data_IF_118660963145
#
_entry.id   IF_118660963145
#
_cell.length_a   1.000
_cell.length_b   1.000
_cell.length_c   1.000
_cell.angle_alpha   90.00
_cell.angle_beta   90.00
_cell.angle_gamma   90.00
#
_symmetry.space_group_name_H-M   'P 1'
#
loop_
_entity.id
_entity.type
_entity.pdbx_description
1 polymer ?
#
# COMPACT_ATOMS: atom_id res chain seq x y z
N UNK A 1 14.16 9.95 -4.31
CA UNK A 1 15.34 10.11 -5.84
C UNK A 1 16.84 9.77 -5.31
N UNK A 2 17.64 10.65 -4.44
CA UNK A 2 18.92 11.11 -4.30
C UNK A 2 19.29 9.69 -3.64
N UNK A 3 18.61 8.79 -3.02
CA UNK A 3 19.23 7.78 -1.91
C UNK A 3 18.86 6.98 -3.16
N UNK A 4 17.97 6.74 -3.90
CA UNK A 4 17.58 5.34 -4.91
C UNK A 4 19.10 5.49 -6.21
N UNK A 5 19.09 6.42 -6.33
CA UNK A 5 20.05 7.44 -7.42
C UNK A 5 21.56 6.42 -6.66
N UNK A 6 21.68 6.44 -5.70
CA UNK A 6 22.97 6.96 -4.90
C UNK A 6 23.32 4.90 -4.90
N UNK A 7 22.53 4.04 -4.89
CA UNK A 7 22.61 2.80 -5.34
C UNK A 7 22.57 1.97 -6.69
N UNK A 8 22.56 2.93 -7.46
CA UNK A 8 22.40 2.74 -8.88
C UNK A 8 20.98 2.49 -9.73
N UNK A 9 20.08 2.89 -8.88
CA UNK A 9 18.73 2.89 -9.77
C UNK A 9 18.39 3.76 -10.37
N UNK A 10 18.18 3.80 -11.64
CA UNK A 10 17.51 4.78 -12.88
C UNK A 10 16.21 4.64 -13.51
N UNK A 11 15.50 3.47 -12.53
CA UNK A 11 14.20 2.95 -13.67
C UNK A 11 13.38 2.83 -11.99
N UNK A 12 12.40 3.40 -11.78
CA UNK A 12 11.42 3.38 -10.48
C UNK A 12 9.96 2.78 -11.18
N UNK A 13 9.58 1.95 -10.90
CA UNK A 13 8.40 1.62 -10.58
C UNK A 13 7.28 2.14 -9.61
N UNK A 14 7.50 3.27 -9.62
CA UNK A 14 6.26 4.49 -8.84
C UNK A 14 6.53 5.61 -9.57
N UNK A 15 5.46 6.58 -9.81
CA UNK A 15 4.50 6.80 -8.13
C UNK A 15 2.68 5.47 -8.80
N UNK A 16 2.88 5.34 -7.43
CA UNK A 16 1.27 4.36 -7.80
C UNK A 16 0.55 5.28 -7.57
N UNK A 17 -0.56 5.40 -8.61
CA UNK A 17 -1.56 6.35 -9.54
C UNK A 17 -3.23 6.27 -9.20
N UNK A 18 -3.31 5.14 -8.48
CA UNK A 18 -4.46 4.46 -8.43
C UNK A 18 -5.31 5.23 -7.47
N UNK A 19 -6.43 4.92 -7.20
CA UNK A 19 -7.31 5.42 -6.37
C UNK A 19 -8.53 5.07 -5.72
N UNK A 20 -8.38 5.50 -4.61
CA UNK A 20 -8.46 4.83 -3.29
C UNK A 20 -9.99 4.80 -3.44
N UNK A 21 -11.06 4.00 -4.34
CA UNK A 21 -12.36 4.42 -4.32
C UNK A 21 -12.95 3.13 -3.49
N UNK A 22 -12.99 2.00 -3.21
CA UNK A 22 -12.84 0.83 -2.47
C UNK A 22 -11.75 0.43 -1.18
N UNK A 23 -12.74 0.78 -0.01
CA UNK A 23 -11.51 1.05 1.06
C UNK A 23 -11.19 -0.46 1.16
N UNK A 24 -11.89 -1.55 1.05
CA UNK A 24 -12.11 -2.96 0.95
C UNK A 24 -11.02 -3.71 0.21
N UNK A 25 -10.42 -2.46 -0.88
CA UNK A 25 -9.20 -3.40 -1.63
C UNK A 25 -8.06 -3.71 -1.14
N UNK A 26 -7.56 -4.65 -1.27
CA UNK A 26 -6.32 -5.17 -0.31
C UNK A 26 -4.61 -4.60 -0.73
N UNK A 27 -4.79 -4.28 -2.05
CA UNK A 27 -3.53 -4.05 -1.82
C UNK A 27 -3.19 -2.23 -2.40
N UNK A 28 -3.89 -1.16 -2.72
CA UNK A 28 -3.54 -0.02 -2.74
C UNK A 28 -3.33 0.53 -1.32
N UNK A 29 -4.50 0.72 -0.39
CA UNK A 29 -4.59 1.03 0.94
C UNK A 29 -3.70 2.30 1.46
N UNK A 30 -2.44 2.34 1.57
CA UNK A 30 -1.68 2.99 2.14
C UNK A 30 -0.52 3.38 1.17
N UNK A 31 -0.42 2.51 -0.04
CA UNK A 31 -0.14 2.72 -1.04
C UNK A 31 -0.32 4.03 -2.16
N UNK A 32 -1.24 4.84 -2.13
CA UNK A 32 -2.15 5.02 -2.96
C UNK A 32 -2.14 6.89 -1.94
N UNK A 33 -1.86 7.29 -3.04
CA UNK A 33 -2.11 8.90 -2.34
C UNK A 33 -3.62 9.09 -2.01
N UNK A 34 -4.30 9.06 -2.39
CA UNK A 34 -6.01 9.48 -1.70
C UNK A 34 -7.31 8.96 -2.66
N UNK A 35 -8.23 8.67 -2.22
CA UNK A 35 -9.60 8.89 -3.05
C UNK A 35 -9.87 10.19 -3.78
N UNK A 36 -9.05 11.32 -3.67
CA UNK A 36 -9.26 12.40 -4.45
C UNK A 36 -8.41 12.34 -5.53
N UNK A 37 -8.96 12.10 -6.84
CA UNK A 37 -8.47 12.72 -8.19
C UNK A 37 -7.37 13.89 -8.12
N UNK A 38 -7.80 14.79 -7.59
CA UNK A 38 -6.95 16.24 -7.91
C UNK A 38 -5.76 16.04 -6.89
N UNK A 39 -5.93 15.37 -5.74
CA UNK A 39 -4.90 14.97 -4.79
C UNK A 39 -3.85 14.33 -5.42
N UNK A 40 -4.31 12.94 -5.55
CA UNK A 40 -3.75 11.52 -6.35
C UNK A 40 -2.57 12.77 -7.62
N UNK A 41 -3.15 13.33 -8.74
CA UNK A 41 -2.60 14.29 -9.76
C UNK A 41 -1.45 14.96 -9.07
N UNK A 42 -1.71 16.35 -8.10
CA UNK A 42 -0.37 16.58 -7.14
C UNK A 42 0.56 16.04 -6.60
N UNK A 43 0.09 14.77 -5.86
CA UNK A 43 1.06 13.92 -5.03
C UNK A 43 1.90 13.22 -5.84
N UNK A 44 1.53 12.68 -7.26
CA UNK A 44 1.73 11.92 -8.52
C UNK A 44 3.19 12.94 -9.00
N UNK A 45 2.66 14.42 -9.82
CA UNK A 45 3.34 15.10 -10.18
C UNK A 45 4.29 15.34 -8.97
N UNK A 46 4.43 15.90 -8.21
CA UNK A 46 5.55 16.26 -7.44
C UNK A 46 6.37 15.36 -7.22
N UNK A 47 5.63 13.89 -6.78
CA UNK A 47 6.38 12.53 -6.69
C UNK A 47 7.58 11.91 -8.00
N UNK A 48 7.09 12.44 -9.38
CA UNK A 48 7.30 12.54 -10.31
C UNK A 48 8.56 13.13 -10.47
N UNK A 49 8.57 14.38 -10.00
CA UNK A 49 9.31 15.40 -10.14
C UNK A 49 10.81 15.22 -9.86
N UNK A 50 10.42 14.85 -8.08
CA UNK A 50 11.64 15.04 -7.43
C UNK A 50 12.68 13.30 -7.89
N UNK A 51 11.81 11.97 -8.16
CA UNK A 51 12.57 11.21 -8.87
C UNK A 51 13.09 11.76 -10.05
N UNK A 52 12.47 12.14 -11.21
CA UNK A 52 13.08 12.42 -12.39
C UNK A 52 14.69 14.16 -12.10
N UNK A 53 14.26 14.62 -11.37
CA UNK A 53 14.99 15.44 -10.61
C UNK A 53 16.55 14.63 -10.09
N UNK A 54 16.66 13.75 -9.91
CA UNK A 54 17.79 12.63 -9.12
C UNK A 54 18.20 11.53 -10.20
N UNK A 55 17.49 11.56 -12.13
CA UNK A 55 18.53 10.68 -13.16
C UNK A 55 17.33 9.36 -13.30
N UNK A 56 16.10 9.39 -12.19
CA UNK A 56 15.44 8.52 -12.43
C UNK A 56 14.31 8.35 -13.27
N UNK A 57 14.04 7.47 -14.17
CA UNK A 57 12.82 7.33 -14.76
C UNK A 57 11.60 6.84 -13.77
N UNK A 58 10.37 7.68 -13.46
CA UNK A 58 9.62 7.20 -13.41
C UNK A 58 8.58 6.32 -14.11
N UNK A 59 7.82 5.16 -13.54
CA UNK A 59 7.00 4.10 -14.19
C UNK A 59 5.32 4.84 -13.27
N UNK A 60 4.33 5.60 -14.01
CA UNK A 60 2.81 5.48 -12.90
C UNK A 60 2.80 4.28 -13.48
N UNK A 61 2.08 3.79 -11.98
CA UNK A 61 1.36 2.54 -12.05
C UNK A 61 -0.14 2.03 -10.81
N UNK A 62 -0.88 1.54 -11.45
CA UNK A 62 -1.13 0.21 -12.34
C UNK A 62 -1.89 0.50 -13.23
N UNK A 63 -1.59 0.47 -14.65
CA UNK A 63 -2.53 1.12 -15.99
C UNK A 63 -3.49 0.13 -15.93
N UNK A 64 -4.62 -0.01 -15.89
CA UNK A 64 -5.63 1.44 -16.29
C UNK A 64 -5.85 1.83 -15.27
N UNK A 65 -5.77 1.16 -14.14
CA UNK A 65 -5.81 2.04 -12.73
C UNK A 65 -6.70 0.99 -11.67
N UNK A 66 -6.08 0.72 -10.37
CA UNK A 66 -6.49 -0.11 -9.30
C UNK A 66 -7.50 0.56 -8.47
N UNK A 67 -7.92 0.05 -7.26
CA UNK A 67 -8.33 0.70 -6.23
C UNK A 67 -10.08 0.95 -6.12
N UNK A 68 -10.46 -0.13 -6.84
CA UNK A 68 -12.29 -0.32 -7.40
C UNK A 68 -12.69 -1.92 -7.06
N UNK A 69 -11.86 -2.53 -7.09
CA UNK A 69 -11.91 -4.08 -7.37
C UNK A 69 -11.64 -4.80 -5.33
N UNK A 70 -12.58 -5.59 -4.81
CA UNK A 70 -12.07 -6.49 -3.83
C UNK A 70 -10.99 -7.29 -4.05
N UNK A 71 -10.81 -7.79 -4.75
CA UNK A 71 -9.84 -8.87 -5.33
C UNK A 71 -8.82 -8.30 -5.60
N UNK A 72 -7.44 -9.06 -5.62
CA UNK A 72 -6.35 -8.84 -5.37
C UNK A 72 -5.52 -9.31 -6.74
N UNK A 73 -4.90 -9.15 -7.77
CA UNK A 73 -4.89 -9.31 -8.79
C UNK A 73 -3.76 -10.02 -8.87
N UNK A 74 -2.60 -9.99 -7.92
CA UNK A 74 -1.40 -10.96 -7.32
C UNK A 74 -2.59 -12.66 -7.08
N UNK A 75 -3.63 -12.21 -7.00
CA UNK A 75 -4.58 -14.24 -6.29
C UNK A 75 -5.60 -14.24 -7.15
N UNK A 76 -6.36 -13.12 -8.03
CA UNK A 76 -7.15 -13.46 -9.05
C UNK A 76 -7.29 -12.41 -10.01
N UNK A 77 -8.47 -12.08 -10.47
CA UNK A 77 -8.70 -11.48 -11.89
C UNK A 77 -9.12 -10.13 -11.09
N UNK A 78 -8.72 -9.15 -11.60
CA UNK A 78 -9.00 -7.91 -11.20
C UNK A 78 -9.77 -7.28 -12.23
N UNK A 79 -10.89 -6.54 -12.02
CA UNK A 79 -11.91 -5.43 -12.52
C UNK A 79 -11.70 -4.13 -12.48
N UNK A 80 -11.53 -3.18 -13.45
CA UNK A 80 -12.46 -1.78 -13.21
C UNK A 80 -13.37 -1.45 -14.01
N UNK A 81 -14.54 -1.66 -13.26
CA UNK A 81 -15.85 -1.44 -13.84
C UNK A 81 -16.21 -0.24 -13.92
N UNK A 82 -15.40 0.78 -14.66
CA UNK A 82 -15.88 2.50 -14.53
C UNK A 82 -16.63 1.88 -15.77
N UNK A 83 -17.35 3.07 -16.50
CA UNK A 83 -17.51 3.22 -17.27
C UNK A 83 -17.00 4.24 -18.46
N UNK A 84 -16.44 4.62 -19.40
CA UNK A 84 -15.47 4.84 -20.42
C UNK A 84 -15.48 6.91 -19.95
N UNK A 85 -16.88 7.02 -19.58
CA UNK A 85 -17.20 8.67 -19.17
C UNK A 85 -16.20 8.59 -17.50
N UNK A 86 -16.39 7.80 -16.77
CA UNK A 86 -16.37 7.55 -15.08
C UNK A 86 -14.56 7.19 -14.88
N UNK A 87 -14.38 6.39 -16.09
CA UNK A 87 -12.51 6.19 -16.46
C UNK A 87 -11.96 7.44 -16.35
N UNK A 88 -12.52 7.84 -18.20
CA UNK A 88 -11.46 9.28 -18.29
C UNK A 88 -12.05 10.58 -17.06
N UNK A 89 -12.92 10.78 -16.64
CA UNK A 89 -13.05 11.88 -15.53
C UNK A 89 -12.33 10.96 -14.37
N UNK A 90 -11.73 10.30 -14.37
CA UNK A 90 -10.98 9.63 -12.95
C UNK A 90 -9.35 9.09 -13.44
N UNK A 91 -9.48 8.25 -13.94
CA UNK A 91 -7.79 7.48 -13.93
C UNK A 91 -7.39 8.30 -15.24
N UNK A 92 -8.17 8.49 -16.31
CA UNK A 92 -8.04 8.84 -17.51
C UNK A 92 -7.40 10.08 -17.55
N UNK A 93 -7.80 11.38 -16.82
CA UNK A 93 -7.38 12.10 -16.23
C UNK A 93 -6.00 11.78 -15.01
N UNK A 94 -6.31 11.64 -14.60
CA UNK A 94 -4.55 11.08 -13.78
C UNK A 94 -3.50 10.99 -14.50
N UNK A 95 -3.68 9.80 -15.76
CA UNK A 95 -2.48 8.90 -16.41
C UNK A 95 -2.57 10.37 -17.69
N UNK A 96 -3.45 10.90 -18.22
CA UNK A 96 -3.40 12.28 -19.23
C UNK A 96 -2.77 13.05 -18.87
N UNK A 97 -3.06 13.52 -17.44
CA UNK A 97 -2.20 14.80 -16.92
C UNK A 97 -0.65 14.80 -16.64
N UNK A 98 -0.31 12.97 -16.26
CA UNK A 98 0.87 12.92 -16.04
C UNK A 98 1.83 12.54 -17.59
N UNK A 99 1.32 12.11 -18.45
CA UNK A 99 1.40 12.38 -19.89
C UNK A 99 2.04 14.17 -20.22
N UNK A 100 1.17 14.15 -20.65
CA UNK A 100 1.26 16.17 -20.54
C UNK A 100 2.63 16.92 -19.65
N UNK A 101 2.77 16.05 -18.44
CA UNK A 101 4.16 16.54 -17.67
C UNK A 101 5.33 15.76 -17.99
N UNK A 102 5.24 14.78 -19.24
CA UNK A 102 6.18 14.19 -19.49
C UNK A 102 6.63 12.86 -19.09
N UNK A 103 5.80 11.92 -18.57
CA UNK A 103 6.07 10.73 -17.68
C UNK A 103 7.03 9.91 -19.02
N UNK A 104 7.66 8.83 -18.32
CA UNK A 104 8.72 8.32 -19.48
C UNK A 104 8.32 7.02 -19.74
N UNK A 105 7.39 6.17 -18.77
CA UNK A 105 7.17 5.07 -18.72
C UNK A 105 5.89 4.79 -17.67
N UNK A 106 4.85 3.66 -18.22
CA UNK A 106 4.29 3.12 -17.00
C UNK A 106 4.14 1.46 -17.13
N UNK A 107 3.29 1.10 -15.76
CA UNK A 107 3.67 -0.27 -15.35
C UNK A 107 2.10 -0.32 -15.99
N UNK A 108 1.80 -1.32 -16.79
CA UNK A 108 0.35 -1.73 -17.25
C UNK A 108 -0.37 -3.04 -16.02
N UNK A 109 -0.87 -2.97 -15.14
CA UNK A 109 -1.48 -3.98 -14.29
C UNK A 109 -2.38 -5.23 -14.98
N UNK A 110 -2.61 -5.81 -14.14
CA UNK A 110 -3.07 -7.21 -14.41
C UNK A 110 -4.93 -7.05 -14.20
N UNK A 111 -5.04 -5.95 -15.06
CA UNK A 111 -6.49 -5.14 -14.45
C UNK A 111 -7.42 -5.29 -15.94
N UNK A 112 -8.76 -5.90 -15.67
CA UNK A 112 -9.52 -5.67 -16.80
C UNK A 112 -10.08 -4.53 -16.95
N UNK A 113 -10.38 -4.15 -18.02
CA UNK A 113 -12.00 -2.33 -18.25
C UNK A 113 -12.77 -2.68 -19.25
N UNK A 114 -13.99 -3.39 -18.79
CA UNK A 114 -14.32 -4.17 -19.66
C UNK A 114 -15.43 -3.06 -20.79
N UNK A 115 -15.92 -1.82 -20.10
CA UNK A 115 -16.12 -1.02 -20.70
C UNK A 115 -15.85 -0.07 -22.22
N UNK A 116 -13.91 -0.63 -21.52
CA UNK A 116 -13.35 0.43 -22.98
C UNK A 116 -13.31 -0.57 -23.99
N UNK A 117 -13.38 -1.48 -23.67
CA UNK A 117 -13.28 -3.12 -24.37
C UNK A 117 -14.16 -3.19 -25.46
N UNK A 118 -15.73 -3.01 -24.86
CA UNK A 118 -16.49 -2.87 -25.62
C UNK A 118 -16.80 -1.81 -26.19
N UNK A 119 -16.50 -0.36 -25.83
CA UNK A 119 -16.02 0.77 -26.84
C UNK A 119 -15.43 0.65 -27.99
N UNK A 120 -14.51 0.06 -28.11
CA UNK A 120 -13.92 -0.58 -29.41
C UNK A 120 -14.14 -1.67 -29.94
N UNK A 121 -14.69 -2.58 -29.53
CA UNK A 121 -15.59 -3.74 -29.89
C UNK A 121 -16.70 -3.91 -29.54
N UNK A 122 -17.90 -3.29 -29.74
CA UNK A 122 -19.35 -3.76 -29.16
C UNK A 122 -19.23 -5.21 -29.31
N UNK A 123 -19.00 -6.20 -30.50
CA UNK A 123 -18.89 -7.21 -30.42
C UNK A 123 -18.22 -8.76 -29.57
N UNK A 124 -17.04 -7.92 -28.65
CA UNK A 124 -16.13 -8.66 -27.97
C UNK A 124 -16.69 -9.86 -27.21
N UNK A 125 -16.60 -10.35 -27.00
CA UNK A 125 -16.78 -12.06 -26.00
C UNK A 125 -16.23 -11.11 -24.59
N UNK A 126 -17.43 -12.02 -23.26
CA UNK A 126 -17.16 -11.69 -22.13
C UNK A 126 -15.27 -12.24 -22.14
N UNK A 127 -15.14 -13.07 -22.52
CA UNK A 127 -13.67 -13.32 -22.19
C UNK A 127 -12.40 -12.47 -23.04
N UNK A 128 -12.91 -11.70 -23.86
CA UNK A 128 -12.00 -10.39 -24.37
C UNK A 128 -12.30 -9.42 -23.55
N UNK A 129 -13.64 -8.81 -22.60
CA UNK A 129 -13.63 -7.81 -22.17
C UNK A 129 -13.00 -8.10 -20.82
N UNK A 130 -12.67 -9.27 -20.14
CA UNK A 130 -12.58 -9.68 -18.98
C UNK A 130 -10.68 -10.11 -18.71
N UNK A 131 -10.14 -10.00 -20.35
CA UNK A 131 -8.99 -9.81 -20.16
C UNK A 131 -7.86 -8.83 -19.82
N UNK A 132 -6.77 -9.37 -19.02
CA UNK A 132 -6.08 -8.23 -18.47
C UNK A 132 -5.30 -7.22 -19.14
N UNK A 133 -5.38 -6.27 -18.69
CA UNK A 133 -4.57 -4.83 -19.53
C UNK A 133 -3.60 -5.34 -20.64
N UNK A 134 -2.64 -5.92 -19.81
CA UNK A 134 -1.48 -6.33 -20.06
C UNK A 134 -1.55 -7.44 -21.40
N UNK A 135 -2.65 -7.82 -21.62
CA UNK A 135 -3.02 -9.18 -22.40
C UNK A 135 -3.77 -8.25 -23.91
N UNK A 136 -3.98 -7.40 -23.64
CA UNK A 136 -5.47 -6.90 -24.26
C UNK A 136 -4.82 -5.51 -24.83
N UNK A 137 -4.86 -5.73 -26.49
CA UNK A 137 -4.65 -4.56 -27.42
C UNK A 137 -5.43 -3.15 -27.03
N UNK A 138 -7.26 -3.74 -26.92
CA UNK A 138 -8.14 -2.68 -26.95
C UNK A 138 -7.43 -1.63 -26.01
N UNK A 139 -6.99 -2.05 -24.96
CA UNK A 139 -6.48 -1.21 -23.50
C UNK A 139 -5.08 -0.73 -23.57
N UNK A 140 -3.99 -1.63 -23.93
CA UNK A 140 -2.56 -1.13 -24.64
C UNK A 140 -2.36 -0.29 -25.79
N UNK A 141 -3.10 -0.69 -26.96
CA UNK A 141 -2.74 -0.13 -28.43
C UNK A 141 -3.68 1.21 -28.64
N UNK A 142 -5.33 0.57 -28.44
CA UNK A 142 -6.25 1.22 -29.20
C UNK A 142 -6.78 2.61 -28.09
N UNK A 143 -6.66 2.08 -26.68
CA UNK A 143 -6.81 3.40 -25.35
C UNK A 143 -6.03 4.09 -25.39
N UNK A 144 -4.41 3.29 -25.24
CA UNK A 144 -3.33 3.98 -24.49
C UNK A 144 -2.40 4.74 -25.27
N UNK A 145 -2.29 3.86 -26.29
CA UNK A 145 -1.50 4.97 -27.48
C UNK A 145 -1.86 5.62 -28.33
N UNK A 146 -3.11 5.24 -29.03
CA UNK A 146 -4.05 5.67 -30.26
C UNK A 146 -4.90 7.01 -29.48
N UNK A 147 -5.61 6.33 -28.80
CA UNK A 147 -6.33 7.39 -27.85
C UNK A 147 -5.95 8.09 -26.71
N UNK A 148 -4.64 7.59 -26.02
CA UNK A 148 -4.43 8.68 -25.03
C UNK A 148 -2.88 9.37 -25.57
N UNK A 149 -2.37 8.71 -26.56
CA UNK A 149 -1.33 9.24 -27.32
C UNK A 149 0.04 8.91 -26.48
N UNK A 150 -0.06 8.08 -25.50
CA UNK A 150 0.94 8.06 -24.73
C UNK A 150 2.23 7.04 -25.67
N UNK A 151 3.37 7.72 -25.68
CA UNK A 151 4.52 7.39 -26.67
C UNK A 151 5.59 6.72 -25.43
N UNK A 152 5.55 6.93 -24.43
CA UNK A 152 6.21 5.97 -23.66
C UNK A 152 6.91 4.66 -23.15
N UNK A 153 7.40 4.26 -22.19
CA UNK A 153 8.17 2.53 -22.45
C UNK A 153 6.84 2.01 -21.15
N UNK A 154 5.69 1.25 -21.78
CA UNK A 154 5.45 0.22 -21.28
C UNK A 154 6.09 -0.93 -20.46
N UNK A 155 5.83 -1.29 -19.56
CA UNK A 155 6.50 -2.23 -18.51
C UNK A 155 5.04 -3.19 -17.91
N UNK A 156 4.70 -4.59 -18.59
CA UNK A 156 4.31 -5.18 -16.93
C UNK A 156 4.22 -5.26 -15.70
N UNK A 157 2.99 -5.61 -15.24
CA UNK A 157 3.47 -5.98 -13.64
C UNK A 157 3.92 -7.21 -13.87
N UNK A 158 4.40 -8.11 -12.68
CA UNK A 158 4.50 -9.41 -12.62
C UNK A 158 4.07 -10.68 -13.53
N UNK A 159 4.90 -11.75 -14.27
CA UNK A 159 4.32 -11.98 -15.21
C UNK A 159 3.77 -13.60 -14.92
N UNK A 160 4.39 -13.96 -13.51
CA UNK A 160 3.42 -14.70 -12.32
C UNK A 160 2.45 -14.59 -11.72
N UNK A 161 1.64 -13.31 -11.70
CA UNK A 161 0.64 -13.49 -10.91
C UNK A 161 -0.62 -13.27 -11.75
N UNK A 162 -1.64 -14.06 -10.53
CA UNK A 162 -2.81 -15.22 -11.13
C UNK A 162 -3.62 -14.75 -11.83
N UNK A 163 -3.72 -13.15 -11.88
CA UNK A 163 -5.19 -12.38 -12.94
C UNK A 163 -4.15 -12.86 -14.17
N UNK A 164 -2.86 -12.80 -14.66
CA UNK A 164 -1.86 -12.55 -16.05
C UNK A 164 -2.42 -14.56 -16.63
N UNK A 165 -1.63 -15.07 -15.06
CA UNK A 165 -1.38 -16.51 -15.71
C UNK A 165 -2.78 -17.54 -15.95
N UNK A 166 -3.92 -17.00 -15.11
CA UNK A 166 -4.78 -17.61 -15.40
C UNK A 166 -5.97 -17.35 -16.53
N UNK A 167 -5.31 -16.20 -17.13
CA UNK A 167 -5.92 -15.36 -18.94
C UNK A 167 -5.82 -16.21 -19.77
N UNK A 168 -4.60 -17.41 -19.97
CA UNK A 168 -4.02 -18.37 -21.31
C UNK A 168 -3.02 -19.25 -20.72
N UNK A 169 -2.44 -19.71 -21.03
CA UNK A 169 -1.12 -20.93 -21.35
C UNK A 169 -0.14 -19.80 -21.31
N UNK A 170 1.22 -19.81 -20.53
CA UNK A 170 2.42 -19.29 -20.51
C UNK A 170 2.89 -18.85 -21.81
N UNK A 171 3.50 -19.78 -22.29
CA UNK A 171 3.96 -19.72 -24.03
C UNK A 171 3.01 -19.14 -24.99
N UNK A 172 1.86 -18.71 -25.02
CA UNK A 172 0.85 -17.55 -25.41
C UNK A 172 0.99 -16.31 -24.88
N UNK A 173 0.94 -16.33 -23.66
CA UNK A 173 1.11 -15.07 -22.87
C UNK A 173 2.20 -13.91 -22.98
N UNK A 174 3.17 -14.77 -22.92
CA UNK A 174 4.31 -13.80 -23.30
C UNK A 174 4.52 -12.66 -24.44
N UNK A 175 4.48 -13.66 -25.26
CA UNK A 175 4.17 -12.92 -26.89
C UNK A 175 3.48 -12.08 -26.76
N UNK A 176 2.07 -12.60 -26.59
CA UNK A 176 0.77 -11.63 -26.11
C UNK A 176 0.52 -10.90 -25.74
N UNK A 177 1.36 -10.61 -24.43
CA UNK A 177 1.73 -9.40 -23.87
C UNK A 177 2.29 -7.91 -24.70
N UNK A 178 3.32 -8.52 -25.48
CA UNK A 178 4.03 -7.80 -26.20
C UNK A 178 3.70 -7.48 -27.31
N UNK A 179 2.79 -8.15 -27.91
CA UNK A 179 1.36 -7.61 -29.09
C UNK A 179 0.41 -7.18 -28.64
N UNK A 180 0.31 -6.67 -27.78
CA UNK A 180 -0.95 -6.22 -27.13
C UNK A 180 -0.31 -4.65 -27.10
N UNK A 181 0.96 -5.09 -26.68
CA UNK A 181 1.69 -2.62 -26.52
C UNK A 181 2.68 -2.98 -25.74
N UNK A 182 2.79 -3.79 -24.74
CA UNK A 182 3.84 -3.80 -23.39
C UNK A 182 5.00 -4.16 -24.06
N UNK A 183 5.83 -3.36 -24.32
CA UNK A 183 8.14 -3.25 -24.26
C UNK A 183 8.87 -3.82 -23.60
N UNK A 184 8.13 -4.36 -22.71
CA UNK A 184 8.78 -5.56 -21.57
C UNK A 184 7.72 -5.89 -20.72
N UNK A 185 8.37 -7.11 -20.76
CA UNK A 185 7.43 -7.89 -19.29
C UNK A 185 8.76 -8.29 -18.43
N UNK A 186 7.79 -8.47 -16.89
CA UNK A 186 8.24 -8.78 -15.60
C UNK A 186 7.53 -9.94 -15.40
N UNK A 187 7.99 -10.91 -14.49
CA UNK A 187 9.47 -11.50 -14.50
C UNK A 187 9.80 -12.76 -15.55
N UNK A 188 10.48 -13.17 -15.48
CA UNK A 188 10.68 -14.72 -16.09
C UNK A 188 10.54 -15.68 -15.16
N UNK A 189 9.86 -16.76 -15.30
CA UNK A 189 10.03 -18.12 -14.72
C UNK A 189 11.67 -18.80 -14.82
N UNK A 190 11.41 -19.27 -15.98
CA UNK A 190 12.77 -19.70 -16.40
C UNK A 190 13.24 -18.85 -17.37
N UNK A 191 14.69 -18.37 -17.88
CA UNK A 191 14.95 -17.83 -18.82
C UNK A 191 15.07 -17.78 -19.73
N UNK A 192 15.25 -19.44 -19.86
CA UNK A 192 15.70 -20.16 -21.53
C UNK A 192 14.23 -20.13 -22.02
N UNK A 193 12.99 -21.17 -21.35
CA UNK A 193 12.29 -21.48 -21.75
C UNK A 193 11.26 -20.55 -21.85
N UNK A 194 11.29 -18.80 -21.50
CA UNK A 194 10.46 -17.98 -21.87
C UNK A 194 10.96 -17.23 -23.01
N UNK A 195 12.04 -17.03 -23.16
CA UNK A 195 13.18 -16.46 -24.25
C UNK A 195 12.73 -17.64 -25.42
N UNK A 196 12.54 -18.86 -25.38
CA UNK A 196 12.36 -19.81 -26.30
C UNK A 196 10.68 -19.12 -27.02
N UNK A 197 9.42 -19.14 -25.99
CA UNK A 197 8.23 -18.95 -25.97
C UNK A 197 8.23 -17.56 -26.61
N UNK A 198 8.97 -16.44 -26.39
CA UNK A 198 9.39 -14.98 -26.90
C UNK A 198 9.46 -15.21 -28.36
N UNK A 199 10.87 -15.83 -28.72
CA UNK A 199 11.22 -15.95 -30.02
C UNK A 199 10.07 -16.99 -31.12
N UNK A 200 9.67 -17.70 -30.30
CA UNK A 200 8.49 -18.87 -31.09
C UNK A 200 6.78 -17.93 -31.54
N UNK A 201 6.69 -16.95 -30.07
CA UNK A 201 5.85 -15.95 -30.51
C UNK A 201 6.73 -14.50 -32.17
N UNK A 202 7.48 -14.44 -32.13
CA UNK A 202 8.19 -13.43 -32.97
C UNK A 202 8.61 -14.75 -34.44
N UNK A 203 8.50 -16.02 -34.55
CA UNK A 203 8.54 -16.01 -35.78
C UNK A 203 7.78 -17.00 -36.32
N UNK A 204 6.63 -17.11 -35.18
CA UNK A 204 4.96 -17.38 -35.76
C UNK A 204 3.73 -15.98 -36.34
N UNK A 205 4.64 -14.79 -35.85
CA UNK A 205 3.66 -13.41 -36.49
C UNK A 205 3.14 -13.36 -35.33
N UNK A 206 3.16 -13.48 -34.52
CA UNK A 206 1.95 -13.55 -33.22
C UNK A 206 2.94 -11.49 -32.46
N UNK A 207 4.12 -11.54 -32.69
CA UNK A 207 4.73 -10.30 -32.46
C UNK A 207 5.44 -9.87 -34.22
N UNK A 208 4.90 -9.11 -34.42
CA UNK A 208 5.31 -8.32 -35.84
C UNK A 208 6.66 -8.11 -36.16
N UNK A 209 7.31 -7.86 -37.26
CA UNK A 209 8.57 -7.03 -36.78
C UNK A 209 7.98 -5.50 -36.39
N UNK A 210 7.24 -4.92 -36.84
CA UNK A 210 6.79 -2.98 -36.67
C UNK A 210 6.80 -3.09 -34.97
N UNK A 211 6.19 -4.08 -34.31
CA UNK A 211 5.92 -4.02 -32.73
C UNK A 211 7.03 -3.87 -32.22
N UNK A 212 7.62 -5.31 -33.18
CA UNK A 212 9.16 -5.55 -32.00
C UNK A 212 10.32 -3.99 -32.69
N UNK A 213 9.78 -3.21 -33.50
CA UNK A 213 10.81 -2.24 -33.86
C UNK A 213 10.24 -1.38 -33.05
N UNK A 214 9.05 -1.11 -32.58
CA UNK A 214 8.44 0.11 -31.92
C UNK A 214 9.18 -0.26 -29.92
N UNK A 215 8.68 -1.42 -30.03
CA UNK A 215 9.31 -1.57 -28.19
C UNK A 215 10.88 -1.25 -28.29
N UNK A 216 11.70 -1.85 -29.15
CA UNK A 216 13.37 -1.71 -29.16
C UNK A 216 13.30 -0.28 -29.23
N UNK A 217 12.56 0.80 -29.86
CA UNK A 217 12.94 2.24 -30.06
C UNK A 217 12.61 2.52 -29.13
N UNK A 218 12.06 2.68 -27.89
CA UNK A 218 11.06 2.86 -26.74
C UNK A 218 11.87 2.34 -25.44
N UNK A 219 12.32 0.78 -25.70
CA UNK A 219 13.70 0.51 -24.96
C UNK A 219 14.88 1.60 -24.97
N UNK A 220 15.56 1.62 -26.63
CA UNK A 220 16.23 2.33 -26.81
C UNK A 220 16.47 3.80 -26.39
N UNK A 221 15.34 4.19 -26.77
CA UNK A 221 15.49 5.70 -26.90
C UNK A 221 14.93 5.81 -24.93
N UNK A 222 14.77 5.21 -24.16
CA UNK A 222 14.46 5.89 -22.48
C UNK A 222 16.08 5.57 -22.41
N UNK A 223 16.37 4.12 -22.54
CA UNK A 223 18.01 3.84 -22.03
C UNK A 223 19.01 5.51 -22.56
N UNK A 224 18.88 5.80 -23.75
CA UNK A 224 19.30 6.63 -24.16
C UNK A 224 19.29 8.32 -23.60
N UNK A 225 18.05 8.44 -23.19
CA UNK A 225 17.17 9.70 -22.53
C UNK A 225 17.77 9.85 -20.98
N UNK A 226 18.47 8.18 -20.75
CA UNK A 226 18.97 8.22 -19.40
C UNK A 226 20.26 8.56 -18.93
N UNK A 227 21.06 8.39 -20.29
CA UNK A 227 22.25 8.77 -20.56
C UNK A 227 23.26 7.32 -20.48
N UNK A 228 22.35 6.69 -20.09
CA UNK A 228 23.29 4.64 -20.03
C UNK A 228 24.31 4.70 -20.80
N UNK A 229 24.01 4.36 -22.30
CA UNK A 229 25.01 4.01 -23.05
C UNK A 229 26.26 5.03 -23.09
N UNK A 230 26.15 6.33 -22.77
CA UNK A 230 27.54 6.83 -22.27
C UNK A 230 28.12 7.07 -20.71
N UNK A 231 27.83 5.84 -19.94
CA UNK A 231 28.25 5.64 -18.55
C UNK A 231 29.18 4.80 -18.40
N UNK A 232 30.01 4.89 -17.83
CA UNK A 232 31.00 3.62 -17.44
C UNK A 232 30.19 2.82 -16.37
N UNK A 233 30.44 1.53 -16.43
CA UNK A 233 29.63 0.33 -15.61
C UNK A 233 29.92 1.34 -14.16
N UNK A 234 30.77 1.81 -13.62
CA UNK A 234 31.18 2.32 -11.73
C UNK A 234 30.60 3.18 -12.03
N UNK A 235 30.06 4.21 -13.27
CA UNK A 235 29.10 5.27 -12.85
C UNK A 235 27.83 4.69 -12.80
N UNK A 236 26.90 3.82 -13.46
CA UNK A 236 25.75 3.14 -13.30
C UNK A 236 25.60 2.32 -12.10
N UNK A 237 27.17 1.68 -11.59
CA UNK A 237 26.90 1.10 -10.13
C UNK A 237 27.69 1.41 -9.56
N UNK A 238 27.80 2.48 -8.19
CA UNK A 238 27.90 3.46 -7.98
C UNK A 238 29.18 2.48 -6.35
N UNK A 239 30.15 2.74 -6.05
CA UNK A 239 30.43 2.01 -5.05
C UNK A 239 30.10 1.53 -3.42
N UNK A 240 30.24 0.93 -2.60
CA UNK A 240 29.70 0.78 -1.80
C UNK A 240 30.09 2.49 -0.83
N UNK A 241 30.65 2.66 -0.43
CA UNK A 241 31.19 3.72 -0.40
C UNK A 241 30.50 5.29 -0.38
N UNK A 242 30.64 5.07 -1.59
CA UNK A 242 29.67 6.23 -2.39
C UNK A 242 28.47 6.40 -2.27
N UNK A 243 28.06 4.99 -2.49
CA UNK A 243 26.29 4.85 -1.62
C UNK A 243 26.15 5.32 -0.55
N UNK A 244 27.21 4.70 0.14
CA UNK A 244 26.57 4.78 1.95
C UNK A 244 26.94 6.64 2.80
N UNK A 245 27.40 7.18 1.38
CA UNK A 245 28.11 8.30 2.04
C UNK A 245 26.29 9.44 1.34
N UNK A 246 25.73 8.74 0.96
CA UNK A 246 24.22 9.45 0.70
C UNK A 246 23.17 8.86 1.34
N UNK A 247 22.95 7.93 1.85
CA UNK A 247 21.81 7.09 2.33
C UNK A 247 21.59 7.55 4.06
N UNK A 248 20.71 8.13 4.20
CA UNK A 248 20.07 8.50 5.67
C UNK A 248 20.86 9.55 6.28
N UNK A 249 21.02 10.43 5.03
CA UNK A 249 21.48 11.89 5.72
C UNK A 249 20.63 12.82 6.05
N UNK A 250 20.81 13.22 7.14
CA UNK A 250 20.28 14.17 8.09
C UNK A 250 19.11 15.08 7.48
N UNK A 251 19.04 15.81 6.25
CA UNK A 251 18.23 16.43 5.40
C UNK A 251 16.84 15.59 5.44
N UNK A 252 17.39 14.25 4.53
CA UNK A 252 16.21 13.03 4.36
C UNK A 252 15.40 12.50 5.90
N UNK A 253 16.39 12.64 6.67
CA UNK A 253 15.69 12.31 7.81
C UNK A 253 14.52 13.66 8.42
N UNK A 254 14.63 14.41 8.39
CA UNK A 254 14.32 15.95 8.59
C UNK A 254 12.85 15.79 7.71
N UNK A 255 12.75 15.76 6.14
CA UNK A 255 11.99 15.34 5.90
C UNK A 255 11.18 14.73 6.56
N UNK A 256 11.60 13.41 6.50
CA UNK A 256 10.81 11.93 6.71
C UNK A 256 10.38 12.35 8.37
N UNK A 257 10.69 12.92 8.74
CA UNK A 257 9.66 13.38 10.40
C UNK A 257 9.10 14.34 10.30
N UNK A 258 8.95 15.59 9.60
CA UNK A 258 8.15 16.60 8.95
C UNK A 258 6.86 16.31 8.34
N UNK A 259 6.82 15.36 7.77
CA UNK A 259 5.92 14.30 6.87
C UNK A 259 5.25 13.50 7.49
N UNK A 260 5.96 13.07 8.77
CA UNK A 260 4.90 11.92 9.56
C UNK A 260 4.25 13.13 10.65
N UNK A 261 5.06 14.21 10.80
CA UNK A 261 3.96 15.21 11.85
C UNK A 261 3.12 15.49 11.12
N UNK A 262 2.78 15.81 10.01
CA UNK A 262 1.78 16.83 9.16
C UNK A 262 0.74 15.91 9.02
N UNK A 263 1.16 14.39 8.72
CA UNK A 263 -0.11 13.28 8.40
C UNK A 263 -0.40 12.53 9.28
N UNK A 264 0.00 12.58 10.19
CA UNK A 264 -0.97 12.07 11.21
C UNK A 264 -2.07 12.68 11.80
N UNK A 265 -2.79 11.67 11.62
CA UNK A 265 -4.69 12.77 11.43
C UNK A 265 -5.47 12.00 12.69
N UNK A 266 -6.24 13.19 13.21
CA UNK A 266 -7.16 12.69 14.71
C UNK A 266 -8.55 12.60 13.85
N UNK A 267 -8.63 11.83 13.34
CA UNK A 267 -9.81 11.21 12.80
C UNK A 267 -11.59 11.48 13.48
N UNK A 268 -11.27 11.08 14.86
CA UNK A 268 -12.49 10.95 15.59
C UNK A 268 -11.85 11.41 17.09
N UNK A 269 -12.62 12.34 17.67
CA UNK A 269 -12.78 12.83 19.15
C UNK A 269 -13.72 13.13 19.89
N UNK A 270 -14.48 12.22 20.13
CA UNK A 270 -15.80 12.31 20.81
C UNK A 270 -15.69 12.76 22.28
N UNK A 271 -14.21 12.34 22.98
CA UNK A 271 -13.95 12.34 24.59
C UNK A 271 -13.05 13.95 24.29
N UNK A 272 -12.21 14.50 23.15
CA UNK A 272 -12.18 15.59 23.56
C UNK A 272 -10.61 14.92 24.97
N UNK A 273 -10.11 14.20 25.09
CA UNK A 273 -9.04 14.41 25.47
C UNK A 273 -7.86 14.63 25.58
N UNK A 274 -7.25 15.08 24.75
CA UNK A 274 -5.99 16.11 24.35
C UNK A 274 -6.33 17.22 24.48
N UNK A 275 -4.92 17.77 25.52
CA UNK A 275 -3.48 16.92 25.70
C UNK A 275 -3.85 15.76 26.68
N UNK A 276 -3.24 14.61 26.62
CA UNK A 276 -2.92 13.86 27.84
C UNK A 276 -1.70 14.21 28.77
N UNK A 277 -2.21 14.19 29.71
CA UNK A 277 -0.82 14.40 30.80
C UNK A 277 -0.53 13.22 31.78
N UNK A 278 0.74 12.98 32.11
CA UNK A 278 0.54 12.16 33.53
C UNK A 278 0.13 12.53 34.74
N UNK A 279 -0.24 14.00 35.02
CA UNK A 279 -1.07 14.65 36.06
C UNK A 279 -2.45 13.97 36.43
N UNK A 280 -3.08 13.64 35.04
CA UNK A 280 -4.27 13.10 35.11
C UNK A 280 -4.36 12.31 34.45
N UNK A 281 -3.75 11.37 33.56
CA UNK A 281 -3.83 9.96 32.82
C UNK A 281 -2.49 9.36 33.28
N UNK A 282 -2.21 8.75 34.41
CA UNK A 282 -0.66 8.80 34.56
C UNK A 282 -0.25 7.06 33.98
N UNK A 283 -1.78 6.04 34.05
CA UNK A 283 -1.87 4.46 34.15
C UNK A 283 -2.36 4.45 32.61
N UNK A 284 -1.12 4.23 32.12
CA UNK A 284 -1.84 3.65 30.85
C UNK A 284 -1.71 2.27 30.49
N UNK A 285 -2.39 1.63 29.88
CA UNK A 285 -2.87 0.68 29.34
C UNK A 285 -2.43 0.40 27.60
N UNK A 286 -1.32 -0.39 27.18
CA UNK A 286 -1.47 -0.19 25.97
C UNK A 286 -1.76 -2.24 25.43
N UNK A 287 -2.50 -2.10 24.31
CA UNK A 287 -2.87 -2.89 23.74
C UNK A 287 -2.77 -3.49 22.16
N UNK A 288 -1.73 -3.99 22.17
CA UNK A 288 -1.48 -4.68 20.96
C UNK A 288 -2.71 -5.22 19.95
N UNK A 289 -2.81 -5.16 18.69
CA UNK A 289 -3.51 -5.48 17.99
C UNK A 289 -2.79 -5.81 16.83
N UNK A 290 -2.97 -6.76 16.58
CA UNK A 290 -2.03 -7.35 15.55
C UNK A 290 -2.98 -8.14 14.44
N UNK A 291 -2.71 -8.04 12.90
CA UNK A 291 -3.11 -9.35 11.79
C UNK A 291 -2.16 -10.31 11.60
N UNK A 292 -2.91 -10.99 10.54
CA UNK A 292 -2.68 -12.28 10.62
C UNK A 292 -1.14 -11.97 10.56
N UNK A 293 -0.34 -13.24 11.21
CA UNK A 293 0.74 -13.64 10.81
C UNK A 293 1.37 -14.42 9.84
N UNK A 294 0.99 -13.95 8.57
CA UNK A 294 0.84 -14.48 7.61
C UNK A 294 1.59 -13.68 6.33
N UNK A 295 2.32 -14.17 5.37
CA UNK A 295 2.82 -13.52 4.36
C UNK A 295 4.37 -12.91 3.89
N UNK A 296 4.37 -12.59 2.74
CA UNK A 296 5.96 -12.97 2.32
C UNK A 296 6.87 -12.00 3.00
N UNK A 297 6.32 -10.55 4.25
CA UNK A 297 6.96 -10.27 5.54
C UNK A 297 7.43 -11.32 6.65
N UNK A 298 6.34 -11.74 6.74
CA UNK A 298 7.01 -13.09 7.87
C UNK A 298 7.97 -14.07 7.65
N UNK A 299 8.73 -14.40 6.34
CA UNK A 299 9.36 -14.62 5.58
C UNK A 299 11.33 -14.74 5.50
N UNK A 300 10.50 -13.11 5.07
CA UNK A 300 12.14 -12.19 5.19
C UNK A 300 12.63 -11.44 6.70
N UNK A 301 11.07 -11.24 7.38
CA UNK A 301 12.02 -10.82 8.51
C UNK A 301 12.42 -11.02 9.78
N UNK A 302 13.48 -10.39 10.31
CA UNK A 302 13.78 -11.07 11.86
C UNK A 302 12.67 -10.33 12.41
N UNK A 303 12.31 -10.68 14.27
CA UNK A 303 11.78 -10.19 14.71
C UNK A 303 11.86 -8.82 15.17
N UNK A 304 10.50 -8.58 14.11
CA UNK A 304 10.35 -6.70 14.24
C UNK A 304 9.96 -6.35 15.24
N UNK A 305 10.53 -4.81 15.89
CA UNK A 305 10.06 -4.50 16.96
C UNK A 305 8.63 -4.28 16.83
N UNK A 306 7.78 -4.34 17.93
CA UNK A 306 6.18 -4.28 17.95
C UNK A 306 6.14 -2.68 17.94
N UNK A 307 5.35 -2.00 17.60
CA UNK A 307 4.50 -0.39 17.11
C UNK A 307 4.47 -0.19 19.24
N UNK A 308 3.70 -1.28 19.73
CA UNK A 308 3.41 -0.96 21.22
C UNK A 308 4.74 -0.76 22.16
N UNK A 309 5.72 -1.90 21.81
CA UNK A 309 7.18 -1.86 22.75
C UNK A 309 7.63 -0.34 22.35
N UNK A 310 7.71 0.37 21.32
CA UNK A 310 8.56 1.58 20.96
C UNK A 310 7.40 2.56 21.54
N UNK A 311 6.08 2.72 21.49
CA UNK A 311 5.40 3.67 21.92
C UNK A 311 5.64 3.17 23.62
N UNK A 312 5.53 2.68 24.07
CA UNK A 312 5.67 2.23 26.18
C UNK A 312 7.08 3.11 26.11
N UNK A 313 8.31 3.03 25.23
CA UNK A 313 9.04 3.93 25.82
C UNK A 313 9.21 5.06 25.75
N UNK A 314 8.66 5.57 24.54
CA UNK A 314 8.11 7.19 24.30
C UNK A 314 7.32 7.67 25.10
N UNK A 315 5.96 7.17 25.65
CA UNK A 315 5.65 7.61 26.90
C UNK A 315 5.96 7.35 28.06
N UNK A 316 6.81 6.21 28.72
CA UNK A 316 7.45 6.07 30.11
C UNK A 316 8.53 7.41 29.78
N UNK A 317 9.56 7.86 28.83
CA UNK A 317 10.06 9.09 28.96
C UNK A 317 9.09 10.21 29.30
N UNK A 318 8.03 10.58 28.86
CA UNK A 318 7.17 11.33 29.62
C UNK A 318 6.12 11.41 30.97
N UNK A 319 6.83 10.14 31.65
CA UNK A 319 6.26 10.40 32.86
C UNK A 319 5.27 9.46 33.11
N UNK A 320 4.28 8.93 31.90
CA UNK A 320 3.50 8.00 32.27
C UNK A 320 3.85 6.33 32.50
N UNK A 321 3.15 5.81 33.46
CA UNK A 321 3.41 4.33 34.22
C UNK A 321 2.55 3.58 33.11
N UNK A 322 3.57 2.96 31.80
CA UNK A 322 2.96 1.84 31.18
C UNK A 322 2.68 0.37 31.36
N UNK A 323 1.77 -0.37 31.27
CA UNK A 323 1.71 -1.48 31.23
C UNK A 323 1.23 -1.72 29.27
N UNK A 324 2.05 -3.18 29.22
CA UNK A 324 1.20 -3.49 27.90
C UNK A 324 0.39 -4.60 28.23
N UNK A 325 -0.74 -4.81 27.92
CA UNK A 325 -1.65 -6.12 27.99
C UNK A 325 -1.25 -7.20 27.37
N UNK A 326 -0.86 -8.40 27.92
CA UNK A 326 -1.03 -9.48 27.51
C UNK A 326 -1.82 -10.10 27.30
N UNK A 327 -2.17 -10.51 25.30
CA UNK A 327 -3.36 -11.10 25.13
C UNK A 327 -3.64 -12.81 25.82
N UNK A 328 -4.37 -12.77 25.50
CA UNK A 328 -5.52 -14.27 26.20
C UNK A 328 -4.77 -15.36 25.01
N UNK A 329 -3.96 -14.93 23.82
CA UNK A 329 -3.65 -15.99 22.55
C UNK A 329 -2.04 -15.95 23.24
N UNK A 330 -1.53 -15.47 23.51
CA UNK A 330 -0.53 -14.86 24.45
C UNK A 330 -0.07 -15.85 25.59
N UNK A 331 -0.76 -15.69 26.86
CA UNK A 331 -0.70 -16.09 27.90
C UNK A 331 -1.40 -17.83 27.24
N UNK A 332 -2.09 -17.91 27.13
CA UNK A 332 -2.69 -19.43 26.35
C UNK A 332 -1.15 -20.49 25.68
N UNK A 333 -0.66 -19.43 24.64
CA UNK A 333 0.65 -19.94 23.77
C UNK A 333 2.15 -20.56 25.20
N UNK A 334 2.24 -19.82 25.93
CA UNK A 334 3.09 -19.67 27.09
C UNK A 334 3.11 -20.93 27.98
N UNK A 335 1.47 -21.95 27.85
CA UNK A 335 1.37 -22.56 28.67
C UNK A 335 2.04 -23.99 28.20
N UNK A 336 1.80 -25.37 28.84
CA UNK A 336 2.21 -26.59 28.40
C UNK A 336 1.00 -27.15 27.32
N UNK A 337 1.50 -27.64 26.65
CA UNK A 337 0.80 -27.85 25.35
C UNK A 337 -0.64 -28.91 26.20
N UNK A 338 -0.28 -30.08 27.33
CA UNK A 338 -1.44 -30.94 27.73
C UNK A 338 -2.47 -29.53 28.56
N UNK A 339 -2.25 -27.96 28.45
CA UNK A 339 -2.43 -27.12 29.83
C UNK A 339 -3.82 -26.46 28.70
N UNK A 340 -3.23 -26.40 27.35
CA UNK A 340 -3.79 -25.17 26.52
C UNK A 340 -5.16 -25.08 26.29
N UNK A 341 -5.77 -26.38 26.08
CA UNK A 341 -7.22 -26.91 25.82
C UNK A 341 -8.08 -26.40 26.83
N UNK A 342 -7.97 -26.86 28.34
CA UNK A 342 -8.16 -26.36 29.88
C UNK A 342 -8.14 -24.95 29.66
N UNK A 343 -7.12 -24.09 29.39
CA UNK A 343 -7.16 -22.53 29.06
C UNK A 343 -8.05 -22.21 28.74
N UNK A 344 -8.58 -22.28 27.42
CA UNK A 344 -9.40 -22.14 26.19
C UNK A 344 -10.58 -22.40 27.01
N UNK A 345 -10.54 -23.57 27.33
CA UNK A 345 -12.50 -23.47 28.32
C UNK A 345 -12.27 -22.51 29.48
N UNK A 346 -11.72 -22.42 29.90
CA UNK A 346 -11.59 -21.52 31.42
C UNK A 346 -11.62 -19.82 30.86
N UNK A 347 -11.20 -19.51 29.64
CA UNK A 347 -11.34 -17.82 28.93
C UNK A 347 -12.79 -17.63 29.57
N UNK A 348 -13.53 -18.50 29.19
CA UNK A 348 -14.68 -17.52 29.26
C UNK A 348 -15.88 -17.88 30.78
N UNK A 349 -15.29 -18.56 31.70
CA UNK A 349 -15.27 -19.10 32.80
C UNK A 349 -15.06 -18.31 34.03
N UNK A 350 -14.11 -17.18 33.64
CA UNK A 350 -13.36 -16.37 34.44
C UNK A 350 -13.96 -15.14 34.56
N UNK A 351 -14.46 -14.47 35.65
CA UNK A 351 -15.15 -13.45 36.33
C UNK A 351 -13.99 -12.06 36.21
N UNK A 352 -14.11 -11.18 35.31
CA UNK A 352 -13.39 -9.97 35.00
C UNK A 352 -14.43 -8.95 35.42
N UNK A 353 -14.30 -8.37 36.59
CA UNK A 353 -14.94 -7.49 37.00
C UNK A 353 -14.73 -5.87 35.80
N UNK A 354 -15.38 -4.91 35.24
CA UNK A 354 -14.84 -3.73 35.09
C UNK A 354 -14.52 -2.91 36.00
N UNK A 355 -14.87 -3.10 37.30
CA UNK A 355 -14.11 -1.90 38.05
C UNK A 355 -12.48 -2.04 38.24
N UNK A 356 -12.39 -3.65 38.07
CA UNK A 356 -10.93 -3.70 38.34
C UNK A 356 -9.59 -3.14 37.34
N UNK A 357 -10.50 -3.31 36.11
CA UNK A 357 -9.73 -2.43 34.70
C UNK A 357 -9.62 -0.84 35.24
N UNK A 358 -10.96 -0.38 35.84
CA UNK A 358 -11.29 1.20 36.13
C UNK A 358 -10.17 1.47 37.38
N UNK A 359 -9.77 0.57 38.26
CA UNK A 359 -8.87 0.66 39.13
C UNK A 359 -7.63 0.75 38.95
N UNK A 360 -7.24 0.01 37.77
CA UNK A 360 -5.77 -0.58 37.40
C UNK A 360 -5.14 0.80 36.28
N UNK A 361 -5.97 1.45 35.45
CA UNK A 361 -6.17 2.20 34.61
C UNK A 361 -6.69 3.40 34.46
N UNK A 362 -5.56 4.95 33.95
CA UNK A 362 -6.26 5.92 33.62
C UNK A 362 -6.83 6.32 31.84
N UNK A 363 -6.15 5.53 31.02
CA UNK A 363 -6.30 5.50 29.61
C UNK A 363 -5.48 4.16 28.97
N UNK A 364 -6.28 3.87 28.06
CA UNK A 364 -6.24 2.66 27.39
C UNK A 364 -5.96 3.37 25.41
N UNK A 365 -4.60 2.59 25.04
CA UNK A 365 -4.60 2.85 23.69
C UNK A 365 -4.21 1.50 23.35
N UNK A 366 -5.13 1.80 22.23
CA UNK A 366 -4.94 0.16 21.40
C UNK A 366 -4.16 0.78 19.99
N UNK A 367 -3.79 -0.02 19.91
CA UNK A 367 -2.49 0.29 18.63
C UNK A 367 -2.59 -1.28 17.69
N UNK A 368 -3.16 -0.84 16.60
CA UNK A 368 -3.37 -2.13 15.65
C UNK A 368 -2.84 -1.72 14.56
N UNK A 369 -1.78 -2.36 14.44
CA UNK A 369 -0.32 -2.87 12.94
C UNK A 369 -0.96 -4.19 12.47
N UNK A 370 -2.05 -3.81 11.68
CA UNK A 370 -2.84 -4.56 10.81
C UNK A 370 -2.24 -4.09 8.92
N UNK A 371 -1.56 -5.39 8.46
CA UNK A 371 -1.11 -4.89 7.23
C UNK A 371 -2.19 -4.86 5.95
N UNK A 372 -2.31 -4.17 5.28
CA UNK A 372 -2.95 -4.13 3.95
C UNK A 372 -3.84 -4.94 3.16
N UNK A 373 -1.99 -6.01 2.80
CA UNK A 373 -1.68 -6.97 1.88
C UNK A 373 -2.46 -8.40 2.05
N UNK A 374 -3.23 -8.76 2.88
CA UNK A 374 -3.85 -9.83 2.70
C UNK A 374 -5.10 -9.84 3.20
N UNK A 375 -5.18 -8.91 4.11
CA UNK A 375 -6.40 -8.97 5.57
C UNK A 375 -6.39 -7.41 5.73
N UNK A 376 -7.28 -6.17 5.47
CA UNK A 376 -7.59 -5.06 5.65
C UNK A 376 -8.47 -5.23 6.85
N UNK A 377 -9.05 -6.18 7.58
CA UNK A 377 -9.76 -5.90 8.96
C UNK A 377 -9.07 -6.66 10.13
N UNK A 378 -9.59 -6.06 11.40
CA UNK A 378 -8.68 -6.65 12.64
C UNK A 378 -9.63 -8.01 12.69
N UNK A 379 -8.57 -9.50 12.50
CA UNK A 379 -8.95 -10.39 12.87
C UNK A 379 -8.85 -10.62 14.69
N UNK A 380 -10.30 -10.22 15.26
CA UNK A 380 -10.36 -10.10 16.62
C UNK A 380 -10.33 -11.94 17.48
N UNK A 381 -9.68 -11.80 18.74
CA UNK A 381 -9.76 -13.10 19.14
C UNK A 381 -11.06 -13.58 19.53
N UNK A 382 -10.99 -15.04 19.53
CA UNK A 382 -12.41 -15.80 20.17
C UNK A 382 -12.95 -15.06 21.45
N UNK A 383 -11.62 -14.63 22.38
CA UNK A 383 -12.28 -13.92 23.89
C UNK A 383 -12.58 -12.91 23.91
N UNK A 384 -13.97 -12.99 24.55
CA UNK A 384 -14.74 -11.54 24.20
C UNK A 384 -14.65 -11.21 25.88
N UNK A 385 -14.65 -9.98 26.19
CA UNK A 385 -14.65 -9.44 27.53
C UNK A 385 -13.94 -9.10 27.78
N UNK A 386 -12.62 -9.78 27.21
CA UNK A 386 -10.89 -9.31 27.58
C UNK A 386 -10.80 -7.62 27.04
N UNK A 387 -9.30 -7.36 27.58
CA UNK A 387 -8.73 -5.79 26.89
C UNK A 387 -8.04 -6.33 25.39
N UNK A 388 -7.92 -7.47 24.95
CA UNK A 388 -8.38 -7.79 23.33
C UNK A 388 -9.21 -7.25 22.48
N UNK A 389 -10.73 -6.82 23.26
CA UNK A 389 -11.31 -6.39 22.51
C UNK A 389 -11.87 -4.98 22.72
N UNK A 390 -11.49 -3.82 22.32
CA UNK A 390 -12.21 -2.85 22.90
C UNK A 390 -13.69 -2.67 23.07
N UNK A 391 -13.83 -3.24 24.51
CA UNK A 391 -15.61 -3.12 24.76
C UNK A 391 -15.70 -2.03 25.69
N UNK A 392 -14.56 -1.66 26.69
CA UNK A 392 -14.49 -0.51 27.99
C UNK A 392 -14.24 0.74 27.67
N UNK A 393 -14.66 1.14 26.23
CA UNK A 393 -15.05 2.51 25.70
C UNK A 393 -15.52 3.88 25.91
N UNK A 394 -16.95 3.12 26.82
CA UNK A 394 -17.62 3.72 27.63
C UNK A 394 -16.81 4.09 29.17
N UNK A 395 -15.96 2.86 29.70
CA UNK A 395 -15.54 3.06 31.06
C UNK A 395 -14.26 3.76 31.11
N UNK A 396 -13.73 3.60 30.46
CA UNK A 396 -12.37 4.30 30.64
C UNK A 396 -12.12 5.04 29.04
N UNK A 397 -11.48 5.99 29.46
CA UNK A 397 -10.95 7.06 28.20
C UNK A 397 -10.02 6.25 27.31
N UNK A 398 -10.37 6.29 26.01
CA UNK A 398 -9.78 5.34 25.11
C UNK A 398 -9.20 5.93 23.92
N UNK A 399 -8.27 5.50 23.35
CA UNK A 399 -7.33 6.08 22.06
C UNK A 399 -7.27 4.69 20.98
N UNK A 400 -7.55 4.63 20.15
CA UNK A 400 -7.27 3.57 18.93
C UNK A 400 -6.65 4.32 18.21
N UNK A 401 -5.58 3.97 17.81
CA UNK A 401 -4.28 4.10 17.16
C UNK A 401 -4.27 2.92 16.08
N UNK A 402 -4.28 3.46 14.71
CA UNK A 402 -3.89 2.78 13.29
C UNK A 402 -3.38 3.04 12.77
N UNK A 403 -1.82 1.83 12.81
CA UNK A 403 -0.07 2.61 12.51
C UNK A 403 -0.45 2.26 11.05
N UNK A 404 -1.21 1.84 10.48
CA UNK A 404 -0.52 1.01 8.95
C UNK A 404 -2.05 1.24 7.88
N UNK A 405 -3.44 0.49 8.01
CA UNK A 405 -4.64 0.76 7.01
C UNK A 405 -5.13 1.54 7.89
N UNK A 406 -5.70 2.98 7.19
CA UNK A 406 -6.64 3.97 7.52
C UNK A 406 -8.24 3.42 7.85
N UNK A 407 -8.87 2.20 7.90
CA UNK A 407 -9.95 1.78 7.60
C UNK A 407 -10.53 1.33 8.93
N UNK A 408 -9.64 0.90 10.04
CA UNK A 408 -10.00 0.07 10.92
C UNK A 408 -11.30 0.98 12.26
N UNK A 409 -11.88 2.09 11.77
CA UNK A 409 -12.90 2.26 11.85
C UNK A 409 -14.28 1.41 11.51
N UNK A 410 -14.00 0.95 10.58
CA UNK A 410 -15.09 -0.23 10.01
C UNK A 410 -15.10 -1.63 11.06
N UNK A 411 -13.86 -1.60 11.24
CA UNK A 411 -13.68 -2.96 12.90
C UNK A 411 -13.88 -2.33 14.08
N UNK A 412 -13.70 -1.35 14.61
CA UNK A 412 -13.89 -0.54 15.60
C UNK A 412 -15.17 1.06 15.69
N UNK A 413 -15.82 0.70 15.23
CA UNK A 413 -17.00 1.95 15.26
C UNK A 413 -17.14 2.43 16.59
N UNK A 414 -17.31 1.87 17.92
CA UNK A 414 -17.27 2.20 19.07
C UNK A 414 -16.48 3.08 19.83
N UNK A 415 -15.07 2.99 18.85
CA UNK A 415 -14.49 3.63 19.94
C UNK A 415 -14.57 5.57 19.30
N UNK A 416 -14.33 6.31 20.54
CA UNK A 416 -15.05 7.72 20.63
C UNK A 416 -13.65 8.44 20.43
N UNK A 417 -12.35 7.85 20.27
CA UNK A 417 -11.06 8.77 20.24
C UNK A 417 -10.07 7.95 18.92
N UNK A 418 -9.82 8.03 17.71
CA UNK A 418 -9.78 7.75 16.70
C UNK A 418 -8.70 8.12 16.09
N UNK A 419 -7.26 7.53 15.68
CA UNK A 419 -5.73 8.33 14.91
C UNK A 419 -5.46 7.63 14.38
N UNK A 420 -5.24 7.78 12.82
CA UNK A 420 -4.45 7.24 11.90
C UNK A 420 -2.94 7.80 11.78
N UNK A 421 -2.14 6.90 11.84
CA UNK A 421 -0.36 7.28 11.40
C UNK A 421 -0.13 6.80 10.01
N UNK A 422 -0.53 6.05 9.42
CA UNK A 422 -0.36 5.74 8.10
C UNK A 422 1.27 4.94 8.25
N UNK A 423 2.00 4.84 9.34
CA UNK A 423 3.06 3.73 9.14
C UNK A 423 3.46 4.35 10.79
N UNK A 424 4.44 2.79 11.32
CA UNK A 424 4.88 3.00 12.58
C UNK A 424 6.22 3.11 12.86
N UNK A 425 6.86 3.86 12.07
CA UNK A 425 8.68 4.36 12.43
C UNK A 425 8.33 4.97 13.51
N UNK A 426 9.92 5.22 14.63
CA UNK A 426 10.23 5.68 15.31
C UNK A 426 9.55 6.93 15.59
N UNK A 427 10.64 7.47 14.75
CA UNK A 427 9.77 9.26 14.76
C UNK A 427 8.45 9.45 14.26
N UNK A 428 7.62 8.66 13.57
CA UNK A 428 6.10 8.75 13.47
C UNK A 428 5.49 8.48 15.10
N UNK A 429 6.12 7.36 15.98
CA UNK A 429 5.63 7.17 17.35
C UNK A 429 5.84 8.35 17.91
N UNK A 430 7.05 8.86 17.74
CA UNK A 430 7.42 10.07 18.57
C UNK A 430 6.40 11.21 18.24
N UNK A 431 6.41 11.61 17.06
CA UNK A 431 5.08 12.64 16.45
C UNK A 431 3.81 12.28 16.71
N UNK A 432 3.66 10.99 16.67
CA UNK A 432 2.27 11.10 17.52
C UNK A 432 2.02 10.97 19.11
N UNK A 433 2.96 10.95 20.03
CA UNK A 433 3.04 11.16 21.36
C UNK A 433 3.27 12.56 21.29
N UNK A 434 3.96 13.35 20.52
CA UNK A 434 4.02 14.84 20.65
C UNK A 434 2.49 15.87 20.62
N UNK A 435 1.74 14.79 19.64
CA UNK A 435 0.58 15.46 19.62
C UNK A 435 -0.42 15.17 20.22
N UNK A 436 -0.42 14.27 21.29
CA UNK A 436 -0.91 13.67 22.40
C UNK A 436 -0.96 14.36 23.37
N UNK A 437 0.03 14.49 23.89
CA UNK A 437 1.12 15.65 24.72
C UNK A 437 0.34 17.14 24.96
N UNK A 438 0.25 17.61 23.23
CA UNK A 438 0.28 18.81 23.18
C UNK A 438 1.21 19.75 22.51
N UNK A 439 1.98 19.12 22.45
CA UNK A 439 3.92 20.25 21.65
C UNK A 439 3.39 20.22 20.54
N UNK A 440 2.54 19.41 19.83
CA UNK A 440 2.36 19.74 18.20
C UNK A 440 0.80 19.52 17.76
N UNK A 441 0.39 20.23 17.28
CA UNK A 441 -1.07 19.83 16.45
C UNK A 441 -1.07 18.69 15.46
N UNK A 442 -2.96 18.42 16.04
CA UNK A 442 -3.02 17.28 15.02
C UNK A 442 -4.04 18.68 13.41
N UNK A 443 -2.77 18.33 12.57
CA UNK A 443 -3.01 19.24 11.11
C UNK A 443 -3.25 18.46 9.92
N UNK A 444 -3.04 16.80 10.21
CA UNK A 444 -3.45 15.78 9.35
C UNK A 444 -5.09 15.60 8.83
N UNK A 445 -4.83 15.69 7.37
CA UNK A 445 -6.53 15.69 6.94
C UNK A 445 -6.23 13.81 6.24
N UNK A 446 -7.46 13.51 6.77
CA UNK A 446 -7.64 11.97 5.94
C UNK A 446 -7.60 12.20 4.61
N UNK A 447 -6.64 11.57 3.59
CA UNK A 447 -6.41 11.18 2.39
C UNK A 447 -7.97 10.51 1.46
N UNK A 448 -8.26 9.47 2.32
CA UNK A 448 -9.43 8.64 2.28
C UNK A 448 -10.73 8.83 2.88
N UNK A 449 -11.71 8.64 3.08
CA UNK A 449 -12.41 7.74 3.91
C UNK A 449 -12.52 7.33 4.85
N UNK A 450 -12.14 7.80 6.02
CA UNK A 450 -11.26 6.95 7.27
C UNK A 450 -13.08 6.36 7.93
N UNK A 451 -14.54 6.71 7.77
CA UNK A 451 -15.17 6.05 8.20
C UNK A 451 -16.01 4.94 7.05
N UNK A 452 -15.62 5.05 6.07
CA UNK A 452 -15.91 3.71 5.12
C UNK A 452 -17.37 3.42 4.83
N UNK A 453 -17.81 4.97 4.51
CA UNK A 453 -19.02 4.92 4.13
C UNK A 453 -19.99 4.56 5.07
N UNK A 454 -19.94 3.98 6.51
CA UNK A 454 -20.76 3.64 7.43
C UNK A 454 -21.33 4.96 8.98
N UNK A 455 -22.56 4.33 8.67
CA UNK A 455 -23.26 5.30 9.95
C UNK A 455 -22.47 5.25 11.49
N UNK A 456 -22.41 4.13 11.74
CA UNK A 456 -21.78 3.97 12.98
C UNK A 456 -20.69 4.50 13.40
N UNK A 457 -19.57 4.57 12.24
CA UNK A 457 -18.12 4.46 12.80
C UNK A 457 -18.05 6.52 12.70
N UNK A 458 -19.46 6.93 12.91
CA UNK A 458 -19.47 8.72 13.09
C UNK A 458 -20.20 8.92 14.45
N UNK A 459 -20.50 7.74 15.21
CA UNK A 459 -20.88 8.17 16.49
C UNK A 459 -20.01 8.18 17.73
#
# INVERSE_FOLDING_TARGET
GVEAAAIGCNWSFAPIVDINRNWRNPIIATRTWSGDVDKTIAMSLAYMKGIQESGIAPAAKHFPGDGIDERDQHLSFSVNPYSTEEWDATFGKVYGTLFDAGLPSIMAGHISLPEYVKYFNPAATVQEQIMPATLNKYILTDLLRDKMGFNGLVVTDASHMVAMTSAMKRQDMLPTAIAAGSDLFLFFNDPDEDFQWMLDGYNNGVITDERLEEALTRILGTKAALGLHKKAKTEILPSKEEAMAKIGLPENKAIAVEVADKAITLVKNNQNIFPISPDKTKRVLLVNVEGHKGGFGAMIGGEAVRPVDTLKGILEAEGFEVSIWESTEERINKLPEEERAAAVANVYAQKRPIKDLIAAYDLVINVASVQPNTDQRIQWPASKGTPDIPFYVHEIPTIFVSVQAPNHLADVPQVQTYINTYDSKDFTLQALVNKMVGRSEFTGVSPVDAFCGFLDTRY
#
